data_IF_234683840714
#
_entry.id   IF_234683840714
#
_cell.length_a   1.000
_cell.length_b   1.000
_cell.length_c   1.000
_cell.angle_alpha   90.00
_cell.angle_beta   90.00
_cell.angle_gamma   90.00
#
_symmetry.space_group_name_H-M   'P 1'
#
loop_
_entity.id
_entity.type
_entity.pdbx_description
1 polymer ?
#
# COMPACT_ATOMS: atom_id res chain seq x y z
N UNK A 1 46.65 -98.92 26.83
CA UNK A 1 46.84 -99.65 26.24
C UNK A 1 46.72 -100.28 24.47
N UNK A 2 48.03 -100.20 23.99
CA UNK A 2 47.90 -100.93 22.34
C UNK A 2 46.09 -100.90 21.83
N UNK A 3 46.24 -100.91 20.94
CA UNK A 3 46.97 -101.43 19.32
C UNK A 3 46.37 -100.82 18.36
N UNK A 4 47.48 -101.10 17.29
CA UNK A 4 47.30 -101.81 15.71
C UNK A 4 46.51 -101.08 14.54
N UNK A 5 47.41 -100.64 13.44
CA UNK A 5 47.73 -101.16 12.45
C UNK A 5 46.77 -101.22 11.66
N UNK A 6 46.94 -100.58 10.07
CA UNK A 6 47.44 -101.29 9.30
C UNK A 6 47.37 -100.42 7.87
N UNK A 7 48.89 -101.11 6.91
CA UNK A 7 49.58 -100.30 6.01
C UNK A 7 49.21 -100.98 4.87
N UNK A 8 49.49 -100.64 3.82
CA UNK A 8 49.48 -101.01 2.00
C UNK A 8 48.60 -100.39 1.18
N UNK A 9 49.08 -99.29 -0.10
CA UNK A 9 50.18 -100.27 -0.72
C UNK A 9 50.05 -98.75 -2.03
N UNK A 10 51.37 -98.69 -2.83
CA UNK A 10 52.19 -97.64 -3.45
C UNK A 10 51.63 -98.23 -4.49
N UNK A 11 51.27 -97.23 -6.18
CA UNK A 11 51.43 -97.44 -7.74
C UNK A 11 51.81 -96.20 -8.04
N UNK A 12 52.54 -96.50 -8.96
CA UNK A 12 53.82 -95.88 -9.46
C UNK A 12 53.18 -95.11 -10.67
N UNK A 13 54.22 -93.80 -11.26
CA UNK A 13 53.11 -92.60 -12.39
C UNK A 13 53.55 -93.69 -14.08
N UNK A 14 51.85 -92.96 -14.36
CA UNK A 14 52.30 -92.81 -15.95
C UNK A 14 51.68 -91.83 -17.05
N UNK A 15 52.95 -91.56 -17.96
CA UNK A 15 53.32 -90.64 -18.60
C UNK A 15 52.36 -89.70 -19.19
N UNK A 16 52.46 -88.35 -19.70
CA UNK A 16 51.39 -87.32 -20.32
C UNK A 16 51.34 -88.28 -21.91
N UNK A 17 50.02 -87.63 -21.88
CA UNK A 17 49.34 -87.09 -23.27
C UNK A 17 48.91 -85.84 -23.75
N UNK A 18 48.97 -85.04 -23.96
CA UNK A 18 48.65 -84.47 -24.17
C UNK A 18 47.19 -84.51 -25.81
N UNK A 19 46.30 -84.21 -25.59
CA UNK A 19 44.97 -83.95 -26.32
C UNK A 19 43.95 -82.84 -26.49
N UNK A 20 44.28 -82.18 -27.53
CA UNK A 20 43.35 -80.65 -27.51
C UNK A 20 42.12 -80.65 -28.02
N UNK A 21 41.02 -80.72 -26.93
CA UNK A 21 39.38 -80.51 -27.56
C UNK A 21 38.82 -79.12 -27.48
N UNK A 22 38.26 -78.55 -28.46
CA UNK A 22 37.71 -77.12 -28.44
C UNK A 22 36.59 -76.97 -27.54
N UNK A 23 36.95 -75.69 -26.63
CA UNK A 23 36.05 -75.14 -26.41
C UNK A 23 34.78 -74.61 -27.19
N UNK A 24 33.72 -75.19 -25.82
CA UNK A 24 32.27 -74.49 -26.64
C UNK A 24 32.03 -72.74 -26.01
N UNK A 25 31.19 -72.06 -26.27
CA UNK A 25 31.03 -70.53 -25.88
C UNK A 25 30.54 -70.52 -24.31
N UNK A 26 30.89 -69.72 -23.53
CA UNK A 26 30.32 -69.26 -22.61
C UNK A 26 29.24 -68.30 -22.78
N UNK A 27 27.98 -68.76 -22.34
CA UNK A 27 26.92 -67.62 -22.71
C UNK A 27 27.44 -66.48 -21.92
N UNK A 28 27.26 -64.72 -22.07
CA UNK A 28 27.24 -63.29 -20.79
C UNK A 28 25.95 -63.68 -20.48
N UNK A 29 25.55 -63.99 -19.67
CA UNK A 29 24.54 -63.53 -18.50
C UNK A 29 24.66 -62.52 -17.98
N UNK A 30 23.73 -61.12 -17.91
CA UNK A 30 23.27 -60.30 -16.74
C UNK A 30 23.93 -59.25 -16.93
N UNK A 31 24.67 -58.54 -16.71
CA UNK A 31 24.60 -57.02 -16.39
C UNK A 31 24.15 -55.98 -17.18
N UNK A 32 23.96 -56.38 -18.23
CA UNK A 32 23.42 -55.01 -19.53
C UNK A 32 21.92 -54.85 -18.38
N UNK A 33 20.81 -55.49 -18.19
CA UNK A 33 19.67 -55.34 -17.81
C UNK A 33 19.51 -54.58 -16.55
N UNK A 34 20.21 -54.50 -15.49
CA UNK A 34 20.73 -53.90 -14.26
C UNK A 34 20.41 -52.20 -14.48
N UNK A 35 21.40 -52.23 -15.67
CA UNK A 35 21.87 -50.55 -15.90
C UNK A 35 20.74 -50.34 -17.07
N UNK A 36 19.95 -50.75 -17.83
CA UNK A 36 18.86 -50.26 -18.31
C UNK A 36 17.74 -49.82 -17.66
N UNK A 37 17.53 -50.77 -16.52
CA UNK A 37 16.22 -50.64 -15.41
C UNK A 37 16.83 -49.20 -14.38
N UNK A 38 18.08 -48.98 -13.95
CA UNK A 38 18.33 -48.01 -13.36
C UNK A 38 18.34 -46.98 -14.37
N UNK A 39 18.65 -46.87 -15.54
CA UNK A 39 18.94 -45.59 -16.70
C UNK A 39 16.74 -45.95 -16.86
N UNK A 40 15.87 -46.35 -17.32
CA UNK A 40 14.72 -46.26 -17.14
C UNK A 40 14.06 -45.51 -16.30
N UNK A 41 14.44 -46.02 -14.25
CA UNK A 41 14.13 -45.28 -13.24
C UNK A 41 14.89 -44.05 -12.97
N UNK A 42 16.42 -43.60 -13.58
CA UNK A 42 16.79 -42.18 -13.74
C UNK A 42 15.26 -41.24 -14.99
N UNK A 43 15.37 -42.02 -15.43
CA UNK A 43 14.20 -41.66 -16.77
C UNK A 43 13.06 -41.26 -16.09
N UNK A 44 12.62 -42.17 -15.64
CA UNK A 44 11.11 -42.23 -14.38
C UNK A 44 11.45 -41.04 -13.76
N UNK A 45 12.49 -40.68 -13.38
CA UNK A 45 12.66 -39.69 -12.17
C UNK A 45 12.97 -38.41 -12.98
N UNK A 46 13.65 -38.29 -14.05
CA UNK A 46 13.55 -37.37 -14.28
C UNK A 46 12.06 -36.79 -15.36
N UNK A 47 11.60 -37.49 -15.68
CA UNK A 47 10.25 -37.21 -16.37
C UNK A 47 9.31 -37.38 -15.80
N UNK A 48 9.27 -37.46 -14.33
CA UNK A 48 8.30 -37.82 -13.56
C UNK A 48 7.87 -35.94 -13.44
N UNK A 49 6.24 -36.44 -13.60
CA UNK A 49 5.29 -35.33 -13.43
C UNK A 49 5.55 -34.51 -11.97
N UNK A 50 6.03 -34.85 -11.04
CA UNK A 50 6.04 -34.66 -9.46
C UNK A 50 7.73 -34.22 -9.50
N UNK A 51 8.58 -34.60 -10.17
CA UNK A 51 10.04 -33.51 -10.45
C UNK A 51 10.04 -32.55 -11.01
N UNK A 52 9.02 -32.61 -12.21
CA UNK A 52 9.07 -31.37 -13.36
C UNK A 52 7.50 -30.35 -12.44
N UNK A 53 6.97 -31.00 -11.95
CA UNK A 53 5.77 -29.80 -10.91
C UNK A 53 6.76 -29.47 -10.15
N UNK A 54 7.91 -30.02 -9.16
CA UNK A 54 8.25 -29.59 -8.14
C UNK A 54 9.51 -28.33 -8.38
N UNK A 55 10.21 -28.57 -9.66
CA UNK A 55 11.02 -27.84 -10.53
C UNK A 55 10.29 -26.48 -10.96
N UNK A 56 9.87 -26.97 -11.85
CA UNK A 56 8.77 -25.63 -12.38
C UNK A 56 8.48 -24.33 -10.91
N UNK A 57 7.34 -25.60 -10.06
CA UNK A 57 7.21 -24.20 -9.14
C UNK A 57 8.15 -23.92 -8.59
N UNK A 58 9.41 -24.38 -8.38
CA UNK A 58 10.23 -23.84 -7.63
C UNK A 58 10.88 -22.58 -8.21
N UNK A 59 11.37 -23.17 -9.58
CA UNK A 59 11.87 -21.70 -10.54
C UNK A 59 10.88 -20.57 -10.68
N UNK A 60 9.49 -20.90 -10.70
CA UNK A 60 8.53 -20.04 -10.87
C UNK A 60 8.49 -19.30 -9.76
N UNK A 61 8.67 -19.84 -8.65
CA UNK A 61 8.59 -19.05 -7.01
C UNK A 61 9.75 -18.47 -7.42
N UNK A 62 11.43 -18.93 -7.69
CA UNK A 62 12.69 -18.58 -7.14
C UNK A 62 12.45 -17.14 -8.59
N UNK A 63 11.73 -17.32 -9.64
CA UNK A 63 11.94 -16.30 -10.59
C UNK A 63 10.50 -15.29 -10.06
N UNK A 64 9.61 -15.67 -9.15
CA UNK A 64 9.17 -14.31 -9.16
C UNK A 64 9.37 -13.95 -7.62
N UNK A 65 10.48 -14.15 -7.02
CA UNK A 65 11.03 -13.59 -6.16
C UNK A 65 12.46 -12.97 -6.88
N UNK A 66 12.64 -13.22 -7.13
CA UNK A 66 13.83 -12.75 -8.59
C UNK A 66 13.48 -11.28 -9.33
N UNK A 67 11.91 -11.32 -9.73
CA UNK A 67 11.37 -10.24 -10.05
C UNK A 67 10.65 -9.50 -9.11
N UNK A 68 10.41 -9.88 -7.90
CA UNK A 68 9.98 -9.08 -7.06
C UNK A 68 11.15 -8.04 -6.62
N UNK A 69 12.16 -8.58 -6.50
CA UNK A 69 13.34 -8.24 -5.70
C UNK A 69 14.35 -6.78 -6.92
N UNK A 70 13.24 -7.04 -8.12
CA UNK A 70 13.92 -6.23 -9.25
C UNK A 70 13.03 -5.33 -9.85
N UNK A 71 11.24 -5.96 -9.53
CA UNK A 71 10.18 -4.93 -9.79
C UNK A 71 9.97 -4.25 -8.16
N UNK A 72 10.18 -3.01 -7.97
CA UNK A 72 9.37 -2.41 -6.95
C UNK A 72 8.16 -1.98 -7.24
N UNK A 73 7.42 -2.78 -6.52
CA UNK A 73 5.16 -2.45 -7.13
C UNK A 73 5.37 -1.09 -6.38
N UNK A 74 5.18 -0.37 -6.55
CA UNK A 74 5.51 1.19 -6.54
C UNK A 74 3.83 1.12 -6.52
N UNK A 75 3.08 0.48 -6.08
CA UNK A 75 1.17 0.53 -5.55
C UNK A 75 0.99 -1.32 -5.10
N UNK A 76 1.20 -1.35 -4.12
CA UNK A 76 1.19 -2.74 -3.79
C UNK A 76 0.34 -2.68 -3.18
N UNK A 77 -0.94 -3.95 -2.84
CA UNK A 77 -1.50 -3.92 -1.64
C UNK A 77 -1.15 -4.04 0.04
N UNK A 78 -1.93 -3.53 0.84
CA UNK A 78 -1.51 -3.35 2.11
C UNK A 78 -2.60 -4.37 2.97
N UNK A 79 -2.38 -5.58 3.47
CA UNK A 79 -3.87 -6.44 3.94
C UNK A 79 -3.89 -5.85 5.02
N UNK A 80 -3.57 -5.00 5.97
CA UNK A 80 -3.82 -4.29 6.88
C UNK A 80 -5.28 -3.44 6.78
N UNK A 81 -4.62 -2.28 5.79
CA UNK A 81 -5.63 -1.15 5.25
C UNK A 81 -6.51 -1.78 4.13
N UNK A 82 -6.45 -2.83 3.89
CA UNK A 82 -7.29 -3.46 2.69
C UNK A 82 -7.69 -2.93 1.34
N UNK A 83 -6.40 -2.11 1.17
CA UNK A 83 -6.34 -0.87 -0.31
C UNK A 83 -4.60 -0.97 -0.74
N UNK A 84 -4.89 -0.54 -1.75
CA UNK A 84 -3.31 -0.25 -2.26
C UNK A 84 -2.95 1.03 -2.73
N UNK A 85 -1.62 1.29 -2.15
CA UNK A 85 -0.85 2.63 -1.60
C UNK A 85 0.15 3.18 -1.77
N UNK A 86 0.30 4.27 -2.41
CA UNK A 86 1.42 4.59 -3.42
C UNK A 86 2.91 4.77 -2.79
N UNK A 87 3.58 4.05 -2.88
CA UNK A 87 5.02 3.86 -1.97
C UNK A 87 5.61 4.89 -2.06
N UNK A 88 5.81 6.09 -3.63
CA UNK A 88 6.26 7.28 -3.43
C UNK A 88 6.04 8.26 -2.00
N UNK A 89 5.57 8.22 -1.58
CA UNK A 89 5.01 8.85 -0.62
C UNK A 89 5.03 8.26 0.61
N UNK A 90 5.41 9.27 1.93
CA UNK A 90 6.38 8.81 3.18
C UNK A 90 4.97 9.11 4.04
N UNK A 91 4.06 10.42 3.69
CA UNK A 91 3.54 11.29 4.93
C UNK A 91 1.78 10.48 4.21
N UNK A 92 1.39 9.81 5.33
CA UNK A 92 0.23 9.35 5.41
C UNK A 92 -0.85 9.68 6.15
N UNK A 93 -1.97 10.05 5.64
CA UNK A 93 -3.40 10.41 6.54
C UNK A 93 -4.58 10.21 5.95
N UNK A 94 -5.35 10.16 6.99
CA UNK A 94 -7.33 10.11 6.46
C UNK A 94 -7.42 11.53 6.63
N UNK A 95 -8.83 11.64 6.52
CA UNK A 95 -10.02 12.37 6.35
C UNK A 95 -11.69 11.56 6.81
N UNK A 96 -11.88 12.46 7.70
CA UNK A 96 -13.25 11.94 8.53
C UNK A 96 -14.16 12.64 8.84
N UNK A 97 -15.44 12.45 8.81
CA UNK A 97 -17.20 13.47 9.30
C UNK A 97 -17.65 12.14 10.24
N UNK A 98 -18.68 12.94 10.70
CA UNK A 98 -19.50 12.23 11.00
C UNK A 98 -20.29 10.37 10.47
N UNK A 99 -19.86 10.27 9.51
CA UNK A 99 -19.95 9.05 8.88
C UNK A 99 -19.22 8.21 9.49
N UNK A 100 -17.72 8.48 9.58
CA UNK A 100 -16.82 7.15 10.63
C UNK A 100 -17.22 7.52 11.76
N UNK A 101 -18.18 7.94 12.51
CA UNK A 101 -19.23 7.77 14.03
C UNK A 101 -18.09 7.99 15.02
N UNK A 102 -18.09 7.47 16.54
CA UNK A 102 -17.17 7.40 17.18
C UNK A 102 -15.70 6.54 17.01
N UNK A 103 -14.65 7.41 16.68
CA UNK A 103 -13.19 6.92 16.02
C UNK A 103 -12.36 7.21 17.93
N UNK A 104 -11.75 6.02 17.60
CA UNK A 104 -10.48 5.89 18.55
C UNK A 104 -9.55 6.03 18.59
N UNK A 105 -9.00 7.04 18.74
CA UNK A 105 -7.65 8.27 17.94
C UNK A 105 -6.29 7.57 18.86
N UNK A 106 -6.68 6.80 19.67
CA UNK A 106 -5.09 5.84 19.99
C UNK A 106 -4.77 4.80 19.47
N UNK A 107 -6.04 4.14 18.99
CA UNK A 107 -5.72 3.10 18.00
C UNK A 107 -5.03 3.59 16.61
N UNK A 108 -6.02 4.65 15.95
CA UNK A 108 -5.69 5.28 14.74
C UNK A 108 -4.06 5.59 14.69
N UNK A 109 -3.67 6.36 15.83
CA UNK A 109 -2.20 6.65 16.15
C UNK A 109 -1.39 5.25 16.41
N UNK A 110 -1.54 4.26 16.78
CA UNK A 110 -0.73 3.11 16.65
C UNK A 110 -0.94 2.62 15.61
N UNK A 111 -1.49 2.85 14.70
CA UNK A 111 -1.65 1.56 13.58
C UNK A 111 -0.48 1.83 12.81
N UNK A 112 0.34 0.63 12.15
CA UNK A 112 1.28 0.75 11.42
C UNK A 112 1.41 -0.81 11.04
N UNK A 113 1.74 -0.23 9.24
CA UNK A 113 1.99 -1.61 8.56
C UNK A 113 2.75 -1.21 7.60
N UNK A 114 4.04 -1.96 7.80
CA UNK A 114 4.82 -1.99 6.70
C UNK A 114 5.84 -0.58 6.11
N UNK A 115 5.57 0.39 7.49
CA UNK A 115 6.05 1.32 7.38
C UNK A 115 5.17 3.06 7.01
N UNK A 116 3.87 2.14 6.64
CA UNK A 116 2.64 3.25 6.93
C UNK A 116 2.28 3.50 7.86
N UNK A 117 1.96 4.71 8.57
CA UNK A 117 1.00 5.09 9.94
C UNK A 117 0.57 6.63 9.56
N UNK A 118 -0.79 6.57 10.41
CA UNK A 118 -1.26 7.82 10.26
C UNK A 118 -0.74 8.98 10.96
N UNK A 119 -0.15 10.02 9.69
CA UNK A 119 0.58 11.22 10.34
C UNK A 119 -0.28 12.51 10.72
N UNK A 120 -1.04 12.62 9.67
CA UNK A 120 -2.40 13.66 9.95
C UNK A 120 -3.66 13.31 9.52
N UNK A 121 -4.99 13.75 10.06
CA UNK A 121 -6.55 14.15 9.77
C UNK A 121 -7.19 15.00 9.43
N UNK A 122 -7.58 14.95 8.26
CA UNK A 122 -8.46 16.78 8.03
C UNK A 122 -10.16 16.01 8.44
N UNK A 123 -10.18 16.65 9.40
CA UNK A 123 -11.67 16.24 9.84
C UNK A 123 -13.12 17.53 9.56
N UNK A 124 -13.94 16.80 8.83
CA UNK A 124 -14.90 17.65 9.01
C UNK A 124 -16.12 18.47 10.07
N UNK A 125 -15.97 20.20 9.81
CA UNK A 125 -16.15 21.20 10.72
C UNK A 125 -17.07 21.56 10.49
N UNK A 126 -17.67 21.99 8.85
CA UNK A 126 -19.25 22.73 8.76
C UNK A 126 -19.23 22.14 7.36
N UNK A 127 -21.09 22.62 7.59
CA UNK A 127 -21.45 22.34 5.98
C UNK A 127 -22.02 23.59 5.46
N UNK A 128 -22.52 23.62 4.31
CA UNK A 128 -22.71 25.87 3.80
C UNK A 128 -22.79 26.52 5.17
N UNK A 129 -24.14 26.85 5.51
CA UNK A 129 -24.21 27.85 6.15
C UNK A 129 -24.87 27.54 8.00
N UNK A 130 -25.04 26.49 8.28
CA UNK A 130 -26.27 26.01 9.26
C UNK A 130 -25.78 25.02 9.70
N UNK A 131 -24.94 23.63 8.78
CA UNK A 131 -24.67 22.21 9.30
C UNK A 131 -23.20 22.55 10.01
N UNK A 132 -23.01 21.83 11.62
CA UNK A 132 -21.75 21.76 12.35
C UNK A 132 -22.04 20.13 11.99
N UNK A 133 -20.75 20.06 11.68
CA UNK A 133 -20.60 17.79 11.82
C UNK A 133 -20.55 17.96 13.79
N UNK A 134 -21.57 16.66 13.41
CA UNK A 134 -22.05 16.24 14.84
C UNK A 134 -20.58 15.41 15.87
N UNK A 135 -19.43 15.02 15.05
CA UNK A 135 -18.43 14.41 15.65
C UNK A 135 -17.35 15.16 15.57
N UNK A 136 -17.48 16.83 15.01
CA UNK A 136 -16.36 17.11 14.79
C UNK A 136 -15.78 17.70 16.16
N UNK A 137 -16.02 18.41 17.20
CA UNK A 137 -15.39 18.80 18.96
C UNK A 137 -14.67 17.57 19.13
N UNK A 138 -15.60 16.37 19.01
CA UNK A 138 -14.68 15.05 20.06
C UNK A 138 -13.39 15.18 18.82
N UNK A 139 -13.59 14.83 17.65
CA UNK A 139 -12.65 14.20 16.90
C UNK A 139 -11.38 15.41 16.67
N UNK A 140 -11.79 16.86 16.45
CA UNK A 140 -10.80 17.86 16.94
C UNK A 140 -10.16 17.59 18.16
N UNK A 141 -10.42 17.16 19.14
CA UNK A 141 -9.84 17.47 20.42
C UNK A 141 -8.83 16.02 20.66
N UNK A 142 -10.04 15.19 20.29
CA UNK A 142 -9.11 13.35 20.79
C UNK A 142 -7.88 13.36 19.71
N UNK A 143 -7.94 13.48 18.52
CA UNK A 143 -7.12 13.79 17.55
C UNK A 143 -5.68 14.49 18.28
N UNK A 144 -5.70 15.66 18.34
CA UNK A 144 -4.77 16.37 18.95
C UNK A 144 -3.87 15.83 20.25
N UNK A 145 -5.04 15.11 21.43
CA UNK A 145 -4.30 14.66 22.45
C UNK A 145 -3.79 13.39 21.76
N UNK A 146 -3.92 12.66 20.75
CA UNK A 146 -2.69 10.92 20.27
C UNK A 146 -1.27 11.73 19.87
N UNK A 147 -1.59 13.39 19.34
CA UNK A 147 -0.57 13.83 18.34
C UNK A 147 -0.52 13.74 16.99
N UNK A 148 -1.71 13.20 16.62
CA UNK A 148 -2.08 13.38 14.90
C UNK A 148 -2.25 14.81 14.57
N UNK A 149 -1.47 15.21 13.57
CA UNK A 149 -1.63 16.69 13.33
C UNK A 149 -2.72 16.84 12.50
N UNK A 150 -3.70 17.54 13.20
CA UNK A 150 -5.16 17.92 12.32
C UNK A 150 -5.51 18.73 11.50
N UNK A 151 -6.46 18.84 10.58
CA UNK A 151 -6.74 19.94 9.52
C UNK A 151 -8.27 19.76 9.96
N UNK A 152 -8.87 21.17 9.45
CA UNK A 152 -10.41 21.58 9.58
C UNK A 152 -11.06 21.37 8.08
N UNK A 153 -12.43 21.01 7.63
CA UNK A 153 -12.39 20.62 6.52
C UNK A 153 -13.61 21.39 6.35
N UNK A 154 -14.20 22.38 5.38
CA UNK A 154 -15.75 23.34 5.14
C UNK A 154 -16.17 22.81 4.05
N UNK A 155 -17.26 21.67 3.91
CA UNK A 155 -18.35 21.21 3.33
C UNK A 155 -18.60 22.33 1.98
N UNK A 156 -18.51 22.88 1.26
CA UNK A 156 -18.98 23.89 0.24
C UNK A 156 -19.89 23.73 -0.68
N UNK A 157 -21.38 24.97 -0.36
CA UNK A 157 -22.65 24.75 -1.12
C UNK A 157 -22.40 26.00 -2.07
N UNK A 158 -22.08 26.01 -2.90
CA UNK A 158 -21.63 26.90 -4.54
C UNK A 158 -23.03 27.84 -4.54
N UNK A 159 -24.25 27.31 -4.40
CA UNK A 159 -25.47 28.33 -3.85
C UNK A 159 -25.88 29.75 -2.90
N UNK A 160 -24.99 29.09 -2.08
CA UNK A 160 -24.66 29.46 -0.72
C UNK A 160 -23.66 31.32 -0.42
N UNK A 161 -23.50 32.05 0.37
CA UNK A 161 -22.07 33.21 -0.07
C UNK A 161 -21.69 32.35 0.34
N UNK A 162 -20.11 32.45 -0.33
CA UNK A 162 -18.77 32.09 0.31
C UNK A 162 -18.15 32.98 1.68
N UNK A 163 -18.55 34.31 1.44
CA UNK A 163 -18.26 35.03 2.65
C UNK A 163 -19.25 34.34 3.89
N UNK A 164 -20.20 34.15 3.95
CA UNK A 164 -20.78 33.40 5.11
C UNK A 164 -20.31 32.17 5.40
N UNK A 165 -20.12 31.58 4.49
CA UNK A 165 -19.71 29.65 4.59
C UNK A 165 -18.37 29.88 5.71
N UNK A 166 -17.45 30.81 5.21
CA UNK A 166 -16.04 31.28 5.77
C UNK A 166 -16.34 31.31 7.34
N UNK A 167 -17.36 33.04 7.25
CA UNK A 167 -17.06 33.43 8.80
C UNK A 167 -18.08 32.22 9.87
N UNK A 168 -19.08 31.52 9.20
CA UNK A 168 -19.29 30.38 9.69
C UNK A 168 -18.81 29.15 10.36
N UNK A 169 -17.67 28.94 9.35
CA UNK A 169 -16.37 27.58 9.32
C UNK A 169 -15.38 28.35 10.42
N UNK A 170 -15.15 29.71 10.35
CA UNK A 170 -14.17 30.48 10.96
C UNK A 170 -14.89 30.56 12.47
N UNK A 171 -16.20 30.44 12.71
CA UNK A 171 -16.73 30.76 14.12
C UNK A 171 -16.67 29.10 14.91
N UNK A 172 -16.94 28.08 14.06
CA UNK A 172 -16.66 26.71 14.53
C UNK A 172 -15.39 26.00 14.78
N UNK A 173 -14.22 26.60 13.61
CA UNK A 173 -13.13 26.38 13.69
C UNK A 173 -12.15 27.20 14.37
N UNK A 174 -11.15 27.00 15.49
CA UNK A 174 -9.45 27.73 15.35
C UNK A 174 -8.56 26.76 15.72
N UNK A 175 -8.15 27.32 14.88
CA UNK A 175 -6.87 26.79 14.57
C UNK A 175 -5.62 27.38 14.97
N UNK A 176 -4.87 26.54 15.59
CA UNK A 176 -3.32 26.75 16.44
C UNK A 176 -2.29 26.38 15.72
N UNK A 177 -1.13 26.56 16.40
CA UNK A 177 0.37 26.27 15.82
C UNK A 177 0.60 24.68 15.40
N UNK A 178 0.90 24.58 14.65
CA UNK A 178 0.85 22.79 14.17
C UNK A 178 -0.18 22.56 14.07
N UNK A 179 -1.70 22.97 13.79
CA UNK A 179 -2.82 22.16 13.14
C UNK A 179 -2.67 22.76 11.61
N UNK A 180 -2.86 21.95 10.53
CA UNK A 180 -3.52 21.61 9.10
C UNK A 180 -3.62 23.15 9.03
N UNK A 181 -3.43 23.49 7.61
CA UNK A 181 -4.17 25.13 7.16
C UNK A 181 -6.22 24.67 6.96
N UNK A 182 -6.72 25.61 7.31
CA UNK A 182 -8.19 25.21 6.65
C UNK A 182 -8.21 24.51 5.55
N UNK A 183 -9.17 23.89 5.05
CA UNK A 183 -9.38 23.29 4.29
C UNK A 183 -10.94 23.78 3.54
N UNK A 184 -11.36 24.32 2.06
CA UNK A 184 -12.20 24.38 1.85
C UNK A 184 -12.53 22.81 0.59
N UNK A 185 -14.07 22.22 0.50
CA UNK A 185 -13.69 21.46 0.14
C UNK A 185 -15.09 21.18 -1.25
N UNK A 186 -15.01 21.70 -2.51
CA UNK A 186 -15.96 22.08 -3.11
C UNK A 186 -16.00 20.95 -4.36
N UNK A 187 -17.05 20.18 -4.63
CA UNK A 187 -17.18 19.05 -5.32
C UNK A 187 -18.05 19.35 -6.25
N UNK A 188 -18.83 20.32 -6.13
CA UNK A 188 -19.94 21.00 -7.21
C UNK A 188 -20.47 21.91 -7.58
N UNK A 189 -20.68 22.34 -9.03
CA UNK A 189 -21.07 23.68 -9.05
C UNK A 189 -22.74 23.88 -9.07
N UNK A 190 -23.40 23.01 -8.54
CA UNK A 190 -25.10 22.76 -8.11
C UNK A 190 -25.97 23.45 -9.46
N UNK A 191 -25.41 23.43 -10.49
CA UNK A 191 -25.78 24.70 -11.66
C UNK A 191 -25.04 25.75 -11.81
N UNK A 192 -24.48 26.46 -10.99
CA UNK A 192 -23.85 27.39 -11.99
C UNK A 192 -23.33 27.35 -12.75
N UNK A 193 -22.54 28.75 -13.18
CA UNK A 193 -21.40 28.96 -14.30
C UNK A 193 -19.96 29.25 -13.66
N UNK A 194 -19.26 29.12 -14.26
CA UNK A 194 -18.07 29.45 -13.49
C UNK A 194 -17.79 30.48 -13.39
N UNK A 195 -18.64 31.63 -13.85
CA UNK A 195 -18.41 33.24 -13.92
C UNK A 195 -18.85 33.25 -12.43
N UNK A 196 -20.22 32.68 -11.96
CA UNK A 196 -20.76 32.47 -10.51
C UNK A 196 -20.08 32.00 -9.71
N UNK A 197 -19.70 30.62 -9.84
CA UNK A 197 -18.76 30.01 -8.70
C UNK A 197 -17.30 30.43 -8.68
N UNK A 198 -16.33 30.98 -9.26
CA UNK A 198 -15.22 31.28 -8.73
C UNK A 198 -15.22 32.61 -8.10
N UNK A 199 -15.85 33.50 -8.06
CA UNK A 199 -16.01 34.72 -7.46
C UNK A 199 -16.34 34.34 -6.39
N UNK A 200 -17.24 33.13 -6.19
CA UNK A 200 -17.94 32.88 -4.72
C UNK A 200 -16.86 31.94 -3.82
N UNK A 201 -16.10 31.50 -4.68
CA UNK A 201 -15.27 30.64 -4.01
C UNK A 201 -14.16 31.30 -3.24
N UNK A 202 -13.94 32.67 -4.43
CA UNK A 202 -12.75 33.43 -3.93
C UNK A 202 -12.86 34.03 -2.56
N UNK A 203 -14.03 34.62 -2.26
CA UNK A 203 -14.84 35.09 -1.37
C UNK A 203 -14.28 34.41 0.12
N UNK A 204 -14.59 32.93 0.20
CA UNK A 204 -14.48 32.34 0.96
C UNK A 204 -12.83 32.38 1.31
N UNK A 205 -12.08 31.86 0.30
CA UNK A 205 -10.84 31.79 0.72
C UNK A 205 -9.79 33.41 1.15
N UNK A 206 -10.47 34.16 0.58
CA UNK A 206 -9.66 35.75 1.11
C UNK A 206 -10.32 35.47 2.51
N UNK A 207 -11.88 35.55 3.06
CA UNK A 207 -12.16 35.96 4.08
C UNK A 207 -11.25 35.13 5.16
N UNK A 208 -11.30 33.29 5.07
CA UNK A 208 -10.14 32.39 5.80
C UNK A 208 -8.87 33.13 5.86
N UNK A 209 -8.06 33.17 4.67
CA UNK A 209 -6.83 33.56 4.80
C UNK A 209 -6.49 35.25 5.14
N UNK A 210 -7.68 36.04 5.47
CA UNK A 210 -7.39 37.36 6.13
C UNK A 210 -7.66 36.93 7.62
N UNK A 211 -8.15 36.20 8.33
CA UNK A 211 -8.40 35.99 9.25
C UNK A 211 -7.45 35.25 9.96
N UNK A 212 -7.17 34.06 9.42
CA UNK A 212 -5.93 33.39 9.93
C UNK A 212 -4.58 33.33 9.70
N UNK A 213 -4.74 34.58 8.65
CA UNK A 213 -3.29 34.49 8.07
C UNK A 213 -2.37 33.24 7.37
N UNK A 214 -3.08 32.31 6.97
CA UNK A 214 -2.50 30.72 6.55
C UNK A 214 -3.96 30.61 5.14
N UNK A 215 -3.24 30.30 3.92
CA UNK A 215 -3.82 30.37 3.03
C UNK A 215 -4.79 29.07 2.60
N UNK A 216 -5.82 28.86 2.87
CA UNK A 216 -6.88 27.30 2.85
C UNK A 216 -6.02 26.92 1.47
N UNK A 217 -6.24 25.41 1.91
CA UNK A 217 -6.53 24.20 1.25
C UNK A 217 -7.65 24.08 0.44
N UNK A 218 -7.40 23.74 -0.91
CA UNK A 218 -8.64 24.03 -2.13
C UNK A 218 -8.82 22.39 -2.00
N UNK A 219 -9.82 21.55 -1.63
CA UNK A 219 -10.25 19.68 -1.75
C UNK A 219 -11.15 20.05 -3.14
N UNK A 220 -10.78 19.52 -3.79
CA UNK A 220 -11.80 18.85 -5.10
C UNK A 220 -11.39 17.54 -5.71
N UNK A 221 -12.37 16.84 -6.68
CA UNK A 221 -12.06 15.81 -7.45
C UNK A 221 -11.26 16.51 -8.53
N UNK A 222 -10.71 15.34 -8.77
CA UNK A 222 -9.35 15.45 -9.87
C UNK A 222 -10.27 16.25 -11.35
N UNK A 223 -11.55 15.51 -11.72
CA UNK A 223 -12.70 16.27 -12.96
C UNK A 223 -12.77 17.31 -12.44
N UNK A 224 -13.49 17.86 -11.61
CA UNK A 224 -13.80 19.04 -11.21
C UNK A 224 -12.91 19.83 -11.41
N UNK A 225 -11.34 19.91 -10.86
CA UNK A 225 -10.35 20.73 -10.77
C UNK A 225 -10.13 20.94 -12.17
N UNK A 226 -10.30 20.06 -12.88
CA UNK A 226 -9.97 19.92 -14.56
C UNK A 226 -10.45 21.08 -15.40
N UNK A 227 -12.01 20.45 -14.97
CA UNK A 227 -13.64 21.41 -15.95
C UNK A 227 -13.35 22.66 -15.18
N UNK A 228 -13.44 23.49 -14.14
CA UNK A 228 -13.74 24.39 -13.26
C UNK A 228 -13.04 25.07 -13.15
N UNK A 229 -11.89 24.84 -12.30
CA UNK A 229 -11.07 25.51 -11.35
C UNK A 229 -9.06 25.96 -11.93
N UNK A 230 -8.92 24.37 -12.95
CA UNK A 230 -7.75 24.66 -13.72
C UNK A 230 -7.30 26.33 -14.16
N UNK A 231 -6.12 26.64 -13.86
CA UNK A 231 -5.53 28.11 -14.15
C UNK A 231 -6.25 29.05 -13.01
N UNK A 232 -6.88 28.94 -11.84
CA UNK A 232 -7.54 29.21 -10.80
C UNK A 232 -6.94 28.87 -9.81
N UNK A 233 -6.57 30.17 -8.65
CA UNK A 233 -6.00 29.39 -7.26
C UNK A 233 -5.03 29.10 -7.85
N UNK A 234 -3.75 28.90 -8.54
CA UNK A 234 -2.63 28.58 -8.52
C UNK A 234 -1.72 28.37 -7.17
N UNK A 235 -1.91 29.72 -6.62
CA UNK A 235 -0.94 30.00 -5.61
C UNK A 235 -1.82 29.41 -4.13
N UNK A 236 -2.76 28.44 -3.51
CA UNK A 236 -3.20 27.91 -2.98
C UNK A 236 -2.95 26.37 -3.09
N UNK A 237 -2.76 26.08 -1.62
CA UNK A 237 -2.01 24.66 -1.94
C UNK A 237 -3.45 23.95 -2.39
N UNK A 238 -3.63 22.55 -2.99
CA UNK A 238 -4.27 21.67 -3.40
C UNK A 238 -4.44 20.61 -3.00
N UNK A 239 -5.48 19.84 -2.62
CA UNK A 239 -5.92 18.65 -2.56
C UNK A 239 -6.46 17.69 -3.43
N UNK A 240 -6.35 16.78 -4.22
CA UNK A 240 -6.95 15.80 -5.05
C UNK A 240 -7.62 14.94 -4.70
N UNK A 241 -9.08 14.53 -4.83
CA UNK A 241 -9.61 13.14 -5.04
C UNK A 241 -9.50 12.84 -6.46
N UNK A 242 -8.60 11.49 -6.69
CA UNK A 242 -8.86 10.43 -7.29
C UNK A 242 -7.99 9.25 -6.95
N UNK A 243 -9.16 8.51 -7.02
CA UNK A 243 -9.02 7.10 -6.12
C UNK A 243 -8.58 6.39 -7.42
N UNK A 244 -7.73 4.92 -6.82
CA UNK A 244 -7.37 3.88 -7.21
C UNK A 244 -6.46 3.81 -8.73
N UNK A 245 -5.60 4.77 -8.37
CA UNK A 245 -4.25 5.15 -9.43
C UNK A 245 -3.26 5.24 -8.88
N UNK A 246 -2.18 4.66 -9.55
CA UNK A 246 -0.73 4.24 -8.74
C UNK A 246 -0.07 5.70 -8.76
N UNK A 247 -0.29 6.65 -9.49
CA UNK A 247 0.09 7.97 -9.36
C UNK A 247 -0.83 9.42 -9.81
N UNK A 248 -0.71 10.50 -9.23
CA UNK A 248 -1.71 11.27 -9.91
C UNK A 248 -0.93 12.05 -10.71
N UNK A 249 -1.80 12.72 -11.92
CA UNK A 249 -0.89 13.37 -13.18
C UNK A 249 0.30 14.48 -13.03
N UNK A 250 1.06 14.05 -13.94
CA UNK A 250 2.75 14.55 -13.86
C UNK A 250 2.63 16.45 -13.99
N UNK A 251 1.82 16.70 -14.91
CA UNK A 251 1.29 18.58 -14.90
C UNK A 251 0.48 19.17 -13.55
N UNK A 252 -0.19 18.68 -12.97
CA UNK A 252 -0.49 19.28 -11.59
C UNK A 252 0.40 19.35 -10.41
N UNK A 253 0.67 21.25 -10.18
CA UNK A 253 0.52 21.05 -8.54
C UNK A 253 0.00 20.84 -7.51
N UNK A 254 0.39 19.78 -6.73
CA UNK A 254 -0.52 19.33 -5.35
C UNK A 254 0.00 18.94 -4.13
N UNK A 255 -0.41 18.65 -3.30
CA UNK A 255 -0.01 19.09 -2.32
C UNK A 255 -0.38 17.97 -1.33
N UNK A 256 -2.01 17.63 -1.64
CA UNK A 256 -2.20 16.06 -0.92
C UNK A 256 -2.90 15.44 -2.21
N UNK A 257 -3.39 13.98 -1.64
CA UNK A 257 -4.30 13.53 -2.42
C UNK A 257 -4.55 12.40 -2.22
N UNK A 258 -6.11 12.19 -2.04
CA UNK A 258 -7.10 11.23 -1.60
C UNK A 258 -7.12 10.23 -2.44
N UNK A 259 -6.40 8.87 -2.41
CA UNK A 259 -6.36 7.83 -3.35
C UNK A 259 -6.92 7.27 -3.01
N UNK A 260 -7.61 6.75 -2.41
CA UNK A 260 -8.26 5.19 -1.79
C UNK A 260 -9.73 6.44 -0.98
N UNK A 261 -11.01 5.79 -0.87
CA UNK A 261 -12.05 5.85 -0.22
C UNK A 261 -12.32 4.45 0.78
N UNK A 262 -12.10 3.70 0.65
CA UNK A 262 -12.30 2.56 0.80
C UNK A 262 -11.16 1.90 2.05
N UNK A 263 -10.46 2.51 3.00
CA UNK A 263 -9.11 1.98 3.68
C UNK A 263 -9.90 0.80 5.04
N UNK A 264 -9.60 0.23 5.51
CA UNK A 264 -9.57 -0.21 7.08
C UNK A 264 -8.23 0.63 7.75
N UNK A 265 -8.69 1.07 8.58
CA UNK A 265 -8.04 1.96 9.85
C UNK A 265 -8.59 1.44 11.47
N UNK A 266 -7.31 0.56 12.29
CA UNK A 266 -7.62 0.63 13.54
C UNK A 266 -8.48 1.80 14.44
N UNK A 267 -9.58 1.29 15.06
CA UNK A 267 -10.31 2.24 15.79
C UNK A 267 -11.17 2.64 14.98
N UNK A 268 -11.41 2.77 13.74
CA UNK A 268 -12.62 3.46 12.89
C UNK A 268 -13.43 1.83 12.40
N UNK A 269 -14.65 2.01 12.70
CA UNK A 269 -15.47 0.70 12.36
C UNK A 269 -15.90 0.46 10.89
N UNK A 270 -15.84 1.96 10.14
CA UNK A 270 -16.43 2.10 8.71
C UNK A 270 -15.07 1.87 8.15
N UNK A 271 -15.13 2.44 6.70
CA UNK A 271 -14.37 2.53 5.47
C UNK A 271 -13.91 3.69 6.25
N UNK A 272 -12.98 4.40 5.32
CA UNK A 272 -12.17 5.65 5.37
C UNK A 272 -11.41 5.98 3.91
N UNK A 273 -11.34 7.48 4.20
CA UNK A 273 -10.35 7.87 3.40
C UNK A 273 -9.00 8.01 3.39
N UNK A 274 -8.14 7.75 2.30
CA UNK A 274 -6.69 7.30 2.66
C UNK A 274 -6.28 8.86 1.67
N UNK A 275 -5.28 9.41 2.56
CA UNK A 275 -4.52 10.30 1.90
C UNK A 275 -2.51 10.54 1.87
N UNK A 276 -2.14 10.59 0.53
CA UNK A 276 -0.74 11.24 1.27
C UNK A 276 -0.26 12.56 1.11
N UNK A 277 0.23 12.92 1.33
CA UNK A 277 1.27 14.55 1.07
C UNK A 277 2.47 14.27 0.20
N UNK A 278 2.48 15.28 -0.75
CA UNK A 278 3.26 15.62 -1.42
C UNK A 278 4.69 16.33 -0.95
N UNK A 279 5.60 15.57 -0.22
CA UNK A 279 6.79 15.98 0.45
C UNK A 279 7.05 15.36 1.31
N UNK A 280 8.62 15.68 1.97
CA UNK A 280 9.05 15.21 3.39
C UNK A 280 8.39 16.13 4.81
N UNK A 281 8.75 15.70 5.73
CA UNK A 281 8.47 16.27 6.63
C UNK A 281 8.55 17.74 7.20
N UNK A 282 9.45 18.12 6.86
CA UNK A 282 9.84 19.19 6.43
C UNK A 282 8.59 20.47 5.92
N UNK A 283 8.45 19.68 4.72
CA UNK A 283 7.55 20.38 3.65
C UNK A 283 6.33 20.44 4.32
N UNK A 284 6.13 19.24 5.05
CA UNK A 284 4.42 19.51 5.80
C UNK A 284 4.48 20.17 7.35
N UNK A 285 5.48 20.54 7.81
CA UNK A 285 5.61 21.29 8.85
C UNK A 285 5.94 22.44 8.65
N UNK A 286 6.42 22.91 7.47
CA UNK A 286 6.59 24.42 6.54
C UNK A 286 5.22 24.59 6.34
N UNK A 287 4.15 23.68 6.18
CA UNK A 287 2.74 24.07 5.48
C UNK A 287 1.76 24.12 6.55
N UNK A 288 1.73 23.71 8.42
CA UNK A 288 1.46 23.91 9.28
C UNK A 288 1.40 25.60 9.75
N UNK A 289 0.51 25.53 9.99
CA UNK A 289 -0.07 26.69 10.78
C UNK A 289 1.06 27.01 11.82
N UNK A 290 1.48 28.53 11.74
CA UNK A 290 2.52 29.00 12.29
C UNK A 290 2.35 29.39 14.05
N UNK A 291 3.18 29.36 14.73
CA UNK A 291 2.93 31.04 15.54
C UNK A 291 3.70 32.04 15.41
N UNK A 292 2.28 33.37 15.97
CA UNK A 292 2.33 34.27 15.01
C UNK A 292 2.79 34.83 16.43
N UNK A 293 4.25 35.26 15.67
CA UNK A 293 5.68 36.04 16.04
C UNK A 293 4.98 37.53 16.47
N UNK A 294 3.99 37.49 18.00
CA UNK A 294 3.96 39.22 17.98
C UNK A 294 5.05 40.28 18.34
#
# INVERSE_FOLDING_TARGET
MMPIKKTIAKKAPIRKVASTTRRKPKKKAGKSWKWRIILLLIVALVFSPFYYGKVIKTAVSTSRWFRDLFVFDEYPHYEKFGIRIPRKYIIHGIDVSSYQQKIDWEKVNAMENSGVKISFAFIKATEGVTLVDSYFQRNWRESKNTGIIRGAYHYFKPKKSGMWQARFFLQTVKTEAGDLPPVIDIEETAGLTKEELIPNLQEFLIEVEKRTKTKPIIYTSYQFYKDHLKGKFDDYPIWIAHYYKSKLAENLKWNFWQHADNAHVDGIKGRVDMNVFNGEEEDLSALLVQEVKN
#
